data_IF_153825346166
#
_entry.id   IF_153825346166
#
_cell.length_a   1.000
_cell.length_b   1.000
_cell.length_c   1.000
_cell.angle_alpha   90.00
_cell.angle_beta   90.00
_cell.angle_gamma   90.00
#
_symmetry.space_group_name_H-M   'P 1'
#
loop_
_entity.id
_entity.type
_entity.pdbx_description
1 polymer ?
#
# COMPACT_ATOMS: atom_id res chain seq x y z
N UNK A 1 -10.93 -29.73 -9.30
CA UNK A 1 -9.84 -29.35 -8.61
C UNK A 1 -8.54 -28.40 -9.35
N UNK A 2 -8.41 -27.43 -9.03
CA UNK A 2 -7.26 -26.73 -9.89
C UNK A 2 -6.13 -26.32 -8.32
N UNK A 3 -4.82 -26.88 -9.15
CA UNK A 3 -3.86 -27.00 -7.80
C UNK A 3 -3.09 -25.28 -7.69
N UNK A 4 -3.49 -24.85 -7.39
CA UNK A 4 -3.17 -23.24 -7.09
C UNK A 4 -1.85 -23.46 -6.59
N UNK A 5 -1.31 -24.22 -5.61
CA UNK A 5 0.56 -24.62 -5.01
C UNK A 5 1.30 -24.36 -6.73
N UNK A 6 0.58 -25.07 -8.12
CA UNK A 6 1.48 -25.43 -8.81
C UNK A 6 1.77 -23.75 -9.52
N UNK A 7 0.82 -22.78 -9.77
CA UNK A 7 1.15 -21.78 -10.37
C UNK A 7 1.28 -20.39 -9.65
N UNK A 8 1.52 -20.65 -7.85
CA UNK A 8 1.59 -19.39 -8.01
C UNK A 8 2.87 -18.73 -7.68
N UNK A 9 3.83 -19.27 -8.43
CA UNK A 9 5.41 -18.43 -8.75
C UNK A 9 5.02 -17.31 -10.10
N UNK A 10 3.79 -17.73 -10.96
CA UNK A 10 3.23 -16.99 -11.95
C UNK A 10 2.27 -15.90 -11.59
N UNK A 11 1.69 -16.30 -10.31
CA UNK A 11 -0.04 -15.61 -10.22
C UNK A 11 0.60 -14.27 -9.38
N UNK A 12 1.60 -14.59 -8.19
CA UNK A 12 2.70 -13.68 -7.33
C UNK A 12 3.34 -12.62 -8.14
N UNK A 13 3.71 -12.48 -8.93
CA UNK A 13 4.28 -11.49 -9.63
C UNK A 13 3.23 -10.77 -10.52
N UNK A 14 2.30 -11.47 -11.42
CA UNK A 14 1.36 -10.26 -11.77
C UNK A 14 0.47 -9.76 -10.73
N UNK A 15 -0.17 -10.01 -9.31
CA UNK A 15 -0.55 -9.53 -8.44
C UNK A 15 -0.04 -8.24 -7.92
N UNK A 16 1.93 -8.60 -7.36
CA UNK A 16 2.32 -7.68 -6.90
C UNK A 16 2.60 -6.93 -7.87
N UNK A 17 2.46 -6.75 -10.00
CA UNK A 17 2.56 -6.11 -10.30
C UNK A 17 1.46 -4.75 -10.65
N UNK A 18 0.03 -5.43 -10.33
CA UNK A 18 -1.37 -5.01 -9.84
C UNK A 18 -1.22 -4.23 -9.19
N UNK A 19 -0.53 -4.34 -8.06
CA UNK A 19 -0.18 -3.38 -6.47
C UNK A 19 0.82 -2.37 -6.79
N UNK A 20 2.07 -2.58 -7.53
CA UNK A 20 2.86 -1.60 -7.36
C UNK A 20 3.21 -1.08 -8.66
N UNK A 21 2.89 -1.60 -9.94
CA UNK A 21 3.21 -1.00 -10.94
C UNK A 21 3.10 0.77 -11.37
N UNK A 22 3.86 1.43 -11.61
CA UNK A 22 3.72 3.07 -11.76
C UNK A 22 2.37 3.46 -12.49
N UNK A 23 1.88 2.92 -13.75
CA UNK A 23 0.74 2.67 -14.67
C UNK A 23 0.03 1.51 -14.89
N UNK A 24 -1.18 1.39 -14.16
CA UNK A 24 -1.92 0.52 -14.89
C UNK A 24 -3.15 0.84 -15.80
N UNK A 25 -3.12 1.76 -15.79
CA UNK A 25 -3.90 2.35 -16.85
C UNK A 25 -3.31 3.11 -18.24
N UNK A 26 -4.31 3.37 -19.24
CA UNK A 26 -3.57 4.62 -20.49
C UNK A 26 -4.70 5.53 -19.77
N UNK A 27 -5.50 5.74 -19.33
CA UNK A 27 -6.32 6.95 -19.08
C UNK A 27 -6.39 7.06 -17.61
N UNK A 28 -6.09 8.90 -17.30
CA UNK A 28 -5.79 8.87 -15.84
C UNK A 28 -7.29 8.43 -14.48
N UNK A 29 -8.52 8.38 -15.33
CA UNK A 29 -9.29 8.54 -14.37
C UNK A 29 -9.86 7.19 -14.20
N UNK A 30 -9.31 6.07 -15.11
CA UNK A 30 -10.10 4.80 -15.05
C UNK A 30 -9.52 4.39 -13.58
N UNK A 31 -10.53 3.63 -12.83
CA UNK A 31 -10.48 3.29 -11.39
C UNK A 31 -9.35 1.85 -11.60
N UNK A 32 -8.08 2.01 -11.81
CA UNK A 32 -7.04 2.06 -10.78
C UNK A 32 -6.69 1.44 -9.13
N UNK A 33 -7.43 2.41 -8.71
CA UNK A 33 -6.88 2.13 -7.25
C UNK A 33 -7.78 1.01 -7.12
N UNK A 34 -9.47 1.23 -7.46
CA UNK A 34 -9.73 -0.22 -6.60
C UNK A 34 -9.04 -1.35 -7.39
N UNK A 35 -8.42 -1.62 -8.64
CA UNK A 35 -7.86 -2.57 -9.18
C UNK A 35 -6.63 -2.90 -8.23
N UNK A 36 -6.11 -2.15 -7.84
CA UNK A 36 -4.95 -2.30 -6.49
C UNK A 36 -5.09 -2.83 -4.94
N UNK A 37 -6.39 -2.23 -4.90
CA UNK A 37 -7.01 -2.54 -3.42
C UNK A 37 -7.24 -3.96 -3.72
N UNK A 38 -7.81 -4.43 -4.53
CA UNK A 38 -8.71 -5.90 -4.50
C UNK A 38 -7.39 -7.22 -5.52
N UNK A 39 -6.36 -6.34 -5.86
CA UNK A 39 -5.14 -7.18 -6.45
C UNK A 39 -4.24 -7.22 -4.63
N UNK A 40 -4.46 -6.01 -3.68
CA UNK A 40 -3.72 -6.29 -2.91
C UNK A 40 -4.40 -7.14 -1.56
N UNK A 41 -5.61 -7.29 -1.70
CA UNK A 41 -6.33 -8.54 -0.84
C UNK A 41 -5.92 -9.42 -1.17
N UNK A 42 -6.08 -9.82 -2.07
CA UNK A 42 -5.74 -10.98 -3.40
C UNK A 42 -4.46 -11.73 -2.72
N UNK A 43 -3.26 -10.93 -2.78
CA UNK A 43 -1.97 -10.96 -2.53
C UNK A 43 -2.10 -11.56 -0.83
N UNK A 44 -2.51 -10.81 0.08
CA UNK A 44 -2.69 -11.21 1.62
C UNK A 44 -3.40 -12.47 1.56
N UNK A 45 -4.01 -12.89 0.64
CA UNK A 45 -4.96 -14.18 1.11
C UNK A 45 -4.16 -14.78 0.45
N UNK A 46 -3.57 -15.21 -0.74
CA UNK A 46 -2.79 -16.21 -0.91
C UNK A 46 -1.52 -16.17 0.36
N UNK A 47 -1.26 -15.10 0.73
CA UNK A 47 0.33 -15.39 1.52
C UNK A 47 -0.49 -16.08 2.56
N UNK A 48 -1.46 -15.74 3.47
CA UNK A 48 -2.13 -16.30 4.37
C UNK A 48 -2.71 -17.90 3.69
N UNK A 49 -3.17 -18.60 2.93
CA UNK A 49 -3.35 -19.97 2.30
C UNK A 49 -1.88 -20.58 2.31
N UNK A 50 -1.23 -19.89 1.63
CA UNK A 50 0.15 -20.82 1.39
C UNK A 50 1.21 -20.42 1.99
N UNK A 51 1.35 -19.71 2.99
CA UNK A 51 1.98 -19.07 4.15
C UNK A 51 3.00 -19.97 4.93
N UNK A 52 2.28 -21.92 5.41
CA UNK A 52 2.93 -22.78 6.03
C UNK A 52 3.77 -23.06 5.01
N UNK A 53 3.51 -23.27 3.70
CA UNK A 53 3.45 -24.36 2.49
C UNK A 53 5.03 -23.73 1.62
N UNK A 54 5.05 -22.31 2.06
CA UNK A 54 6.42 -21.05 1.72
C UNK A 54 6.64 -20.22 2.52
N UNK A 55 6.91 -20.64 3.30
CA UNK A 55 7.25 -20.23 4.62
C UNK A 55 8.20 -18.52 4.44
N UNK A 56 9.18 -18.46 2.98
CA UNK A 56 9.38 -17.37 2.24
C UNK A 56 8.38 -16.11 1.97
N UNK A 57 7.58 -16.88 1.56
CA UNK A 57 6.23 -15.71 0.39
C UNK A 57 5.97 -14.66 1.39
N UNK A 58 5.51 -14.56 2.54
CA UNK A 58 5.07 -13.70 3.44
C UNK A 58 6.59 -12.57 3.64
N UNK A 59 7.43 -12.77 3.59
CA UNK A 59 8.65 -12.16 4.09
C UNK A 59 9.15 -11.21 2.22
N UNK A 60 9.06 -11.97 1.19
CA UNK A 60 9.42 -11.60 0.05
C UNK A 60 7.99 -10.32 -0.20
N UNK A 61 6.73 -10.72 0.01
CA UNK A 61 6.28 -10.15 -0.21
C UNK A 61 5.87 -8.69 0.18
N UNK A 62 6.06 -8.40 1.37
CA UNK A 62 6.11 -7.68 2.59
C UNK A 62 7.26 -6.86 2.28
N UNK A 63 8.75 -7.38 1.74
CA UNK A 63 10.00 -6.79 1.70
C UNK A 63 9.38 -5.80 0.05
N UNK A 64 8.52 -6.20 -0.48
CA UNK A 64 8.40 -5.54 -2.34
C UNK A 64 7.49 -4.42 -1.92
N UNK A 65 6.55 -4.60 -1.00
CA UNK A 65 5.63 -3.71 -0.53
C UNK A 65 6.38 -2.27 0.55
N UNK A 66 6.98 -2.64 1.56
CA UNK A 66 8.22 -1.92 2.07
C UNK A 66 8.96 -0.87 0.79
N UNK A 67 9.50 -1.41 -0.42
CA UNK A 67 10.36 -0.90 -0.56
C UNK A 67 9.36 -0.20 -1.78
N UNK A 68 8.17 -0.31 -2.27
CA UNK A 68 6.96 0.45 -3.16
C UNK A 68 6.81 1.60 -2.27
N UNK A 69 6.51 1.88 -1.24
CA UNK A 69 6.08 2.85 -0.25
C UNK A 69 7.53 3.90 -0.23
N UNK A 70 8.89 3.98 -0.56
CA UNK A 70 9.91 4.55 -0.57
C UNK A 70 9.80 5.97 -1.45
N UNK A 71 10.38 6.85 -0.93
CA UNK A 71 9.89 8.25 -1.36
C UNK A 71 9.78 8.59 -2.37
N UNK A 72 11.12 7.88 -3.34
CA UNK A 72 11.67 8.42 -4.39
C UNK A 72 10.66 7.47 -5.47
N UNK A 73 9.52 6.60 -5.19
CA UNK A 73 8.38 5.75 -5.91
C UNK A 73 7.29 6.49 -6.33
N UNK A 74 6.98 6.68 -7.54
CA UNK A 74 5.46 7.46 -7.61
C UNK A 74 4.48 7.03 -6.99
N UNK A 75 3.37 8.24 -6.55
CA UNK A 75 2.51 7.71 -5.75
C UNK A 75 1.33 7.06 -5.80
N UNK A 76 1.42 6.67 -7.15
CA UNK A 76 0.32 5.41 -7.27
C UNK A 76 0.87 4.21 -6.74
N UNK A 77 2.30 3.89 -6.88
CA UNK A 77 3.46 2.79 -6.67
C UNK A 77 3.38 2.42 -4.83
N UNK A 78 3.47 3.71 -4.01
CA UNK A 78 3.34 4.31 -2.76
C UNK A 78 2.07 3.86 -2.15
N UNK A 79 1.02 4.20 -2.79
CA UNK A 79 -0.56 3.68 -2.41
C UNK A 79 -0.84 2.64 -2.20
N UNK A 80 -0.28 1.49 -3.31
CA UNK A 80 -0.51 0.21 -3.60
C UNK A 80 0.61 -0.40 -2.69
N UNK A 81 1.56 0.00 -1.99
CA UNK A 81 2.80 -0.57 -1.39
C UNK A 81 1.79 -0.39 0.55
N UNK A 82 1.49 1.09 0.48
CA UNK A 82 0.69 1.15 1.79
C UNK A 82 -0.53 0.61 2.09
N UNK A 83 -1.81 0.43 0.65
CA UNK A 83 -2.76 -0.37 1.18
C UNK A 83 -2.21 -2.00 1.24
N UNK A 84 -1.45 -2.48 0.78
CA UNK A 84 -0.74 -3.81 0.64
C UNK A 84 -0.24 -3.88 2.21
N UNK A 85 0.42 -3.50 2.58
CA UNK A 85 1.33 -3.16 4.08
C UNK A 85 0.17 -3.40 4.96
N UNK A 86 -1.17 -2.58 5.09
CA UNK A 86 -2.11 -2.27 6.23
C UNK A 86 -2.97 -3.54 6.05
N UNK A 87 -2.95 -4.27 5.38
CA UNK A 87 -3.93 -5.85 4.95
C UNK A 87 -3.49 -6.53 5.74
N UNK A 88 -1.63 -7.00 5.81
CA UNK A 88 -1.40 -7.63 6.80
C UNK A 88 -1.09 -7.57 8.32
N UNK A 89 -2.50 -6.13 8.83
CA UNK A 89 -1.97 -6.11 9.97
C UNK A 89 -2.09 -5.04 10.80
N UNK A 90 -2.32 -4.58 12.03
CA UNK A 90 -1.14 -3.47 13.30
C UNK A 90 -0.57 -3.86 13.47
N UNK A 91 0.35 -5.18 13.10
CA UNK A 91 2.23 -4.74 13.41
C UNK A 91 3.01 -4.40 12.57
N UNK A 92 2.58 -4.52 11.15
CA UNK A 92 2.27 -4.24 9.82
C UNK A 92 2.73 -2.68 9.38
N UNK A 93 1.57 -2.23 10.11
CA UNK A 93 1.18 -0.78 10.06
C UNK A 93 2.24 -0.30 11.08
N UNK A 94 2.96 -0.39 12.12
CA UNK A 94 3.63 -0.13 13.14
C UNK A 94 5.18 -0.41 13.04
N UNK A 95 5.50 -1.24 12.18
CA UNK A 95 6.77 -1.47 11.81
C UNK A 95 7.27 -0.58 10.63
N UNK A 96 6.28 -0.17 9.61
CA UNK A 96 6.59 -0.07 8.73
C UNK A 96 5.73 1.20 8.34
N UNK A 97 4.62 1.74 8.43
CA UNK A 97 3.98 3.16 8.03
C UNK A 97 4.13 4.02 9.05
N UNK A 98 4.00 3.90 10.33
CA UNK A 98 3.92 4.89 11.76
C UNK A 98 5.25 5.28 11.58
N UNK A 99 6.40 4.87 11.90
CA UNK A 99 7.69 5.72 11.40
C UNK A 99 7.92 6.63 10.52
N UNK A 100 7.07 6.43 9.04
CA UNK A 100 6.98 7.49 7.96
C UNK A 100 5.97 8.37 8.00
N UNK A 101 5.19 8.30 9.41
CA UNK A 101 3.63 8.60 8.80
C UNK A 101 3.60 10.28 8.88
N UNK A 102 4.30 11.42 9.94
CA UNK A 102 4.81 12.29 9.96
C UNK A 102 4.95 12.75 8.18
N UNK A 103 6.59 12.44 8.68
CA UNK A 103 7.25 12.86 7.53
C UNK A 103 6.32 12.49 6.26
N UNK A 104 6.19 12.14 5.74
CA UNK A 104 5.12 11.16 4.73
C UNK A 104 3.86 12.25 4.42
N UNK A 105 3.40 12.61 5.56
CA UNK A 105 2.12 13.31 5.49
C UNK A 105 2.42 14.94 5.28
N UNK A 106 3.33 15.90 5.82
CA UNK A 106 3.97 17.14 5.75
C UNK A 106 4.06 16.75 4.11
N UNK A 107 5.01 16.16 3.16
CA UNK A 107 5.71 16.02 2.16
C UNK A 107 4.03 16.03 1.50
N UNK A 108 2.77 15.34 1.45
CA UNK A 108 2.00 15.41 1.07
C UNK A 108 1.36 16.59 0.97
N UNK A 109 0.98 17.49 2.29
CA UNK A 109 0.82 18.61 1.95
C UNK A 109 1.04 19.84 1.26
N UNK A 110 3.22 19.94 1.78
CA UNK A 110 3.70 20.46 0.35
C UNK A 110 3.22 20.76 -0.72
N UNK A 111 3.63 19.32 -1.24
CA UNK A 111 2.89 18.89 -2.48
C UNK A 111 2.00 19.45 -2.95
N UNK A 112 0.79 19.49 -2.04
CA UNK A 112 -0.87 19.83 -2.20
C UNK A 112 -0.46 21.34 -2.51
N UNK A 113 -0.07 21.91 -1.65
CA UNK A 113 0.40 23.53 -1.72
C UNK A 113 0.88 24.08 -2.71
N UNK A 114 1.90 23.18 -3.55
CA UNK A 114 2.30 23.69 -4.67
C UNK A 114 1.69 23.55 -5.92
N UNK A 115 0.79 22.79 -6.05
CA UNK A 115 -0.18 22.75 -6.99
C UNK A 115 -1.28 23.52 -6.85
N UNK A 116 -1.54 24.39 -6.08
CA UNK A 116 -2.32 25.24 -6.02
C UNK A 116 -2.33 27.05 -6.50
N UNK A 117 -0.99 26.53 -7.20
CA UNK A 117 -0.15 27.69 -7.94
C UNK A 117 -0.57 27.50 -9.56
N UNK A 118 -0.88 26.17 -9.94
CA UNK A 118 -1.12 25.72 -10.82
C UNK A 118 -2.11 25.25 -11.58
N UNK A 119 -2.76 26.14 -12.42
CA UNK A 119 -4.01 25.36 -13.09
C UNK A 119 -3.77 24.35 -13.59
N UNK A 120 -4.82 23.13 -13.56
CA UNK A 120 -5.30 21.89 -14.03
C UNK A 120 -4.75 20.58 -13.82
N UNK A 121 -3.56 20.67 -12.74
CA UNK A 121 -2.90 19.31 -12.55
C UNK A 121 -3.71 18.41 -11.12
N UNK A 122 -5.16 18.17 -11.64
CA UNK A 122 -6.25 17.29 -11.13
C UNK A 122 -5.75 16.23 -11.02
N UNK A 123 -4.57 15.66 -11.86
CA UNK A 123 -4.07 13.56 -11.51
C UNK A 123 -3.44 13.68 -10.69
N UNK A 124 -2.52 14.62 -10.56
CA UNK A 124 -1.78 14.89 -9.44
C UNK A 124 -2.10 15.45 -8.22
N UNK A 125 -3.01 15.92 -7.99
CA UNK A 125 -3.79 16.31 -6.83
C UNK A 125 -4.89 15.63 -6.40
N UNK A 126 -5.16 14.10 -7.55
CA UNK A 126 -5.96 13.23 -6.88
C UNK A 126 -5.04 12.23 -6.68
N UNK A 127 -3.71 11.59 -7.08
CA UNK A 127 -3.18 10.58 -6.51
C UNK A 127 -2.78 10.78 -5.01
N UNK A 128 -2.14 12.35 -4.55
CA UNK A 128 -1.72 13.04 -3.28
C UNK A 128 -3.40 12.31 -2.20
N UNK A 129 -4.23 12.95 -2.62
CA UNK A 129 -5.59 12.77 -1.98
C UNK A 129 -5.71 11.00 -1.74
N UNK A 130 -5.36 10.16 -2.47
CA UNK A 130 -5.27 9.15 -2.60
C UNK A 130 -4.28 8.53 -1.13
N UNK A 131 -3.26 8.77 -1.46
CA UNK A 131 -1.97 8.93 -0.62
C UNK A 131 -2.42 8.72 1.14
N UNK A 132 -2.97 10.40 1.12
CA UNK A 132 -3.57 10.62 2.29
C UNK A 132 -4.74 9.65 3.30
N UNK A 133 -5.62 9.56 2.11
CA UNK A 133 -6.60 8.27 2.66
C UNK A 133 -6.27 7.39 2.86
N UNK A 134 -5.21 6.63 2.22
CA UNK A 134 -3.95 5.28 2.53
C UNK A 134 -3.85 5.56 3.68
N UNK A 135 -2.76 6.20 4.12
CA UNK A 135 -1.96 6.62 5.45
C UNK A 135 -3.01 7.01 6.28
N UNK A 136 -4.14 7.53 6.23
CA UNK A 136 -5.31 7.33 7.42
C UNK A 136 -5.88 6.09 7.49
N UNK A 137 -6.07 5.45 7.07
CA UNK A 137 -6.74 4.10 6.76
C UNK A 137 -5.42 3.34 7.36
N UNK A 138 -4.50 3.07 7.21
CA UNK A 138 -3.58 2.65 7.82
C UNK A 138 -3.19 2.55 9.01
N UNK A 139 -3.16 3.92 9.61
CA UNK A 139 -3.38 4.86 11.02
C UNK A 139 -4.73 4.64 11.96
N UNK A 140 -6.07 4.17 11.18
CA UNK A 140 -7.03 3.63 11.50
C UNK A 140 -6.72 2.28 11.72
N UNK A 141 -6.22 1.44 11.29
CA UNK A 141 -6.03 -0.03 11.24
C UNK A 141 -5.20 -0.11 12.20
N UNK A 142 -4.65 0.32 12.89
CA UNK A 142 -3.41 0.40 14.07
C UNK A 142 -4.33 1.30 15.30
N UNK A 143 -5.20 2.09 15.21
CA UNK A 143 -5.77 2.50 16.15
C UNK A 143 -6.93 1.57 16.70
N UNK A 144 -7.53 1.20 16.19
CA UNK A 144 -8.77 -0.10 16.08
C UNK A 144 -8.41 -1.04 16.51
N UNK A 145 -6.99 -1.89 16.45
CA UNK A 145 -6.49 -3.53 16.53
C UNK A 145 -5.24 -2.70 17.67
N UNK A 146 -5.10 -2.36 18.60
CA UNK A 146 -4.22 -1.82 19.52
C UNK A 146 -4.20 -1.52 20.55
N UNK A 147 -3.72 -1.68 21.92
CA UNK A 147 -4.62 -1.40 23.12
C UNK A 147 -4.05 0.06 23.31
N UNK A 148 -4.39 0.70 24.60
CA UNK A 148 -4.07 2.22 24.76
C UNK A 148 -3.04 2.33 25.14
N UNK A 149 -2.12 1.14 25.98
CA UNK A 149 -1.06 1.45 26.42
C UNK A 149 0.18 1.37 25.03
N UNK A 150 -0.17 0.54 24.10
CA UNK A 150 0.59 0.64 22.67
C UNK A 150 0.16 1.58 21.89
N UNK A 151 -0.61 2.39 21.50
CA UNK A 151 -0.99 3.84 21.47
C UNK A 151 -0.12 5.04 21.74
N UNK A 152 -0.28 4.93 23.01
CA UNK A 152 0.79 5.70 24.09
C UNK A 152 2.48 5.60 24.00
N UNK A 153 2.84 4.65 23.54
CA UNK A 153 4.33 4.59 23.13
C UNK A 153 4.56 5.22 21.90
N UNK A 154 3.79 5.17 21.01
CA UNK A 154 4.11 5.92 19.74
C UNK A 154 3.43 7.58 19.20
N UNK A 155 2.63 7.50 20.39
CA UNK A 155 2.48 9.10 20.60
C UNK A 155 3.15 9.92 21.33
#
# INVERSE_FOLDING_TARGET
NLHLELHLHQMLPALITCVVARRLSSRPFDDHWGLREEAARTLVKACNAFGDQYTTLKARVIQTLCEAISPDKPLTTQYGGMSGLSLFGPKTVDAFILPLATVYWEKLEKALEELENIDGDFERRFEIQQCQHALLNALGIFMRNVTLKEQSKRL
#
